data_IF_424207271928
#
_entry.id   IF_424207271928
#
_cell.length_a   1.000
_cell.length_b   1.000
_cell.length_c   1.000
_cell.angle_alpha   90.00
_cell.angle_beta   90.00
_cell.angle_gamma   90.00
#
_symmetry.space_group_name_H-M   'P 1'
#
loop_
_entity.id
_entity.type
_entity.pdbx_description
1 polymer ?
#
# COMPACT_ATOMS: atom_id res chain seq x y z
N UNK A 1 6.69 -15.73 5.24
CA UNK A 1 6.17 -15.54 6.09
C UNK A 1 7.12 -15.00 6.98
N UNK A 2 8.17 -15.24 6.97
CA UNK A 2 9.48 -14.11 8.09
C UNK A 2 9.87 -13.54 8.24
N UNK A 3 9.75 -13.25 6.62
CA UNK A 3 10.21 -11.35 6.29
C UNK A 3 8.64 -10.34 6.90
N UNK A 4 7.78 -10.88 6.50
CA UNK A 4 6.77 -10.06 6.38
C UNK A 4 6.39 -9.99 8.14
N UNK A 5 6.48 -10.57 9.24
CA UNK A 5 5.95 -10.39 10.35
C UNK A 5 7.43 -9.45 10.65
N UNK A 6 6.54 -8.58 11.88
CA UNK A 6 7.56 -7.87 12.95
C UNK A 6 8.17 -8.59 14.20
N UNK A 7 9.19 -8.63 14.65
CA UNK A 7 9.91 -9.31 15.83
C UNK A 7 8.32 -9.41 16.94
N UNK A 8 8.40 -10.78 17.73
CA UNK A 8 7.19 -10.95 18.38
C UNK A 8 5.72 -11.08 17.59
N UNK A 9 5.67 -10.69 16.38
CA UNK A 9 4.25 -10.64 15.86
C UNK A 9 4.02 -12.23 15.17
N UNK A 10 2.59 -12.14 14.90
CA UNK A 10 2.09 -13.81 15.54
C UNK A 10 1.41 -14.10 13.92
N UNK A 11 1.37 -15.67 13.15
CA UNK A 11 1.18 -16.52 12.16
C UNK A 11 -0.34 -17.50 12.96
N UNK A 12 -1.15 -17.27 12.09
CA UNK A 12 -2.40 -17.99 12.60
C UNK A 12 -2.42 -18.92 11.35
N UNK A 13 -2.33 -20.27 11.68
CA UNK A 13 -2.91 -20.97 10.84
C UNK A 13 -4.12 -22.17 11.09
N UNK A 14 -5.65 -22.11 10.02
CA UNK A 14 -6.46 -22.94 10.15
C UNK A 14 -6.37 -23.76 9.07
N UNK A 15 -6.35 -24.89 9.64
CA UNK A 15 -6.43 -26.34 8.84
C UNK A 15 -7.39 -27.09 9.24
N UNK A 16 -8.37 -27.65 8.13
CA UNK A 16 -9.26 -28.76 8.20
C UNK A 16 -8.16 -30.18 8.66
N UNK A 17 -8.76 -31.42 9.02
CA UNK A 17 -8.34 -32.55 9.27
C UNK A 17 -7.30 -33.46 8.47
N UNK A 18 -7.86 -32.85 7.19
CA UNK A 18 -7.21 -33.55 5.83
C UNK A 18 -5.96 -33.31 5.35
N UNK A 19 -4.82 -32.10 6.27
CA UNK A 19 -4.16 -31.03 5.54
C UNK A 19 -2.61 -31.82 6.07
N UNK A 20 -2.34 -33.06 6.93
CA UNK A 20 -1.78 -33.53 7.78
C UNK A 20 -0.35 -32.92 7.24
N UNK A 21 -0.17 -33.24 6.04
CA UNK A 21 1.31 -32.90 5.67
C UNK A 21 1.91 -31.68 5.62
N UNK A 22 0.77 -30.35 5.35
CA UNK A 22 1.10 -29.75 5.37
C UNK A 22 1.39 -29.04 7.04
N UNK A 23 0.76 -29.36 7.53
CA UNK A 23 0.74 -29.14 9.12
C UNK A 23 2.05 -29.03 9.14
N UNK A 24 2.71 -30.81 8.94
CA UNK A 24 3.51 -30.99 9.52
C UNK A 24 4.38 -30.47 9.10
N UNK A 25 4.77 -30.06 7.58
CA UNK A 25 5.69 -29.78 6.71
C UNK A 25 5.86 -27.98 7.25
N UNK A 26 4.98 -27.18 8.08
CA UNK A 26 4.90 -25.89 8.32
C UNK A 26 5.69 -25.98 10.02
N UNK A 27 5.01 -27.38 10.98
CA UNK A 27 5.51 -26.99 12.30
C UNK A 27 7.01 -27.22 12.12
N UNK A 28 7.53 -28.36 11.02
CA UNK A 28 8.95 -28.88 10.98
C UNK A 28 9.74 -27.29 10.73
N UNK A 29 9.31 -26.56 9.68
CA UNK A 29 9.73 -25.27 9.15
C UNK A 29 9.93 -24.30 10.49
N UNK A 30 8.78 -23.93 11.21
CA UNK A 30 8.74 -22.69 12.15
C UNK A 30 9.37 -22.90 13.51
N UNK A 31 9.66 -24.39 13.46
CA UNK A 31 10.83 -25.44 14.61
C UNK A 31 12.51 -24.51 14.05
N UNK A 32 12.01 -25.17 12.95
CA UNK A 32 13.89 -24.74 12.41
C UNK A 32 14.31 -23.47 12.09
N UNK A 33 13.20 -22.35 12.45
CA UNK A 33 13.37 -21.30 12.48
C UNK A 33 12.68 -20.55 13.39
N UNK A 34 13.00 -21.23 14.54
CA UNK A 34 12.83 -20.84 16.31
C UNK A 34 11.71 -20.09 16.60
N UNK A 35 10.59 -20.30 15.83
CA UNK A 35 9.02 -19.78 16.23
C UNK A 35 8.44 -20.68 17.25
N UNK A 36 7.71 -19.71 18.12
CA UNK A 36 7.45 -20.57 18.99
C UNK A 36 5.85 -20.68 18.94
N UNK A 37 5.29 -21.79 19.53
CA UNK A 37 3.72 -22.09 19.26
C UNK A 37 3.28 -21.73 20.45
N UNK A 38 2.19 -20.80 20.22
CA UNK A 38 1.11 -20.26 21.27
C UNK A 38 0.43 -20.80 21.34
N UNK A 39 -0.21 -21.41 20.59
CA UNK A 39 -1.62 -22.45 20.73
C UNK A 39 -2.04 -23.41 19.45
N UNK A 40 -2.34 -24.44 20.18
CA UNK A 40 -2.58 -25.56 19.37
C UNK A 40 -3.76 -26.01 19.42
N UNK A 41 -5.22 -25.53 18.72
CA UNK A 41 -6.01 -26.50 19.40
C UNK A 41 -7.14 -27.03 17.88
N UNK A 42 -7.45 -28.16 18.44
CA UNK A 42 -8.77 -28.20 17.15
C UNK A 42 -10.45 -28.46 18.13
N UNK A 43 -11.00 -27.80 17.12
CA UNK A 43 -12.43 -28.05 17.36
C UNK A 43 -12.84 -29.13 16.84
N UNK A 44 -12.92 -29.93 17.70
CA UNK A 44 -14.04 -31.47 17.24
C UNK A 44 -15.26 -31.25 16.56
N UNK A 45 -15.91 -30.06 16.58
CA UNK A 45 -17.18 -30.15 16.19
C UNK A 45 -16.92 -29.52 14.91
N UNK A 46 -16.63 -28.43 14.59
CA UNK A 46 -16.20 -28.02 12.98
C UNK A 46 -15.16 -28.84 12.21
N UNK A 47 -14.55 -29.63 12.97
CA UNK A 47 -13.13 -30.61 11.64
C UNK A 47 -12.14 -29.21 11.70
N UNK A 48 -11.77 -28.38 12.75
CA UNK A 48 -11.12 -26.97 12.27
C UNK A 48 -9.99 -27.27 12.92
N UNK A 49 -8.67 -27.60 13.10
CA UNK A 49 -6.79 -26.49 13.78
C UNK A 49 -7.14 -25.51 13.65
N UNK A 50 -6.32 -25.07 14.75
CA UNK A 50 -5.98 -23.79 14.64
C UNK A 50 -4.54 -23.90 15.56
N UNK A 51 -3.61 -23.36 14.92
CA UNK A 51 -2.44 -23.41 15.26
C UNK A 51 -1.66 -21.81 15.15
N UNK A 52 -1.29 -20.90 16.27
CA UNK A 52 -0.49 -19.96 16.47
C UNK A 52 0.69 -20.08 16.57
N UNK A 53 1.36 -19.42 15.86
CA UNK A 53 3.07 -19.33 16.15
C UNK A 53 3.24 -18.08 16.36
N UNK A 54 4.05 -17.74 17.31
CA UNK A 54 5.19 -16.15 17.02
C UNK A 54 6.65 -15.91 16.60
N UNK A 55 6.59 -15.22 15.81
CA UNK A 55 7.88 -15.13 16.00
C UNK A 55 9.07 -14.91 16.42
N UNK A 56 10.35 -14.71 16.73
CA UNK A 56 11.10 -14.50 17.99
C UNK A 56 11.17 -12.85 18.16
N UNK A 57 11.48 -12.81 18.97
CA UNK A 57 11.72 -11.07 19.44
C UNK A 57 13.39 -10.55 19.35
N UNK A 58 14.20 -11.75 19.46
CA UNK A 58 15.65 -10.78 19.67
C UNK A 58 16.52 -11.94 18.44
N UNK A 59 17.50 -12.00 18.21
CA UNK A 59 18.59 -12.52 17.43
C UNK A 59 19.15 -14.02 18.05
N UNK A 60 18.78 -13.98 19.36
CA UNK A 60 19.43 -14.64 20.40
C UNK A 60 19.47 -16.17 19.80
N UNK A 61 18.31 -16.41 19.74
CA UNK A 61 17.80 -18.20 19.21
C UNK A 61 18.29 -18.34 18.21
N UNK A 62 18.63 -17.22 16.91
CA UNK A 62 18.93 -18.19 16.13
C UNK A 62 20.34 -18.08 15.62
N UNK A 63 21.17 -17.63 16.46
CA UNK A 63 22.55 -17.78 17.04
C UNK A 63 22.36 -19.30 17.48
N UNK A 64 21.66 -20.19 18.51
CA UNK A 64 21.75 -21.31 18.72
C UNK A 64 20.91 -22.21 18.01
N UNK A 65 20.99 -21.98 16.89
CA UNK A 65 20.35 -23.19 16.24
C UNK A 65 21.40 -23.83 16.10
N UNK A 66 21.21 -25.30 16.16
CA UNK A 66 21.95 -26.60 16.20
C UNK A 66 22.46 -26.89 14.70
N UNK A 67 21.27 -26.74 13.73
CA UNK A 67 20.98 -26.68 12.15
C UNK A 67 20.80 -25.34 11.69
N UNK A 68 21.34 -24.72 10.90
CA UNK A 68 21.22 -23.20 10.16
C UNK A 68 20.55 -23.57 9.17
N UNK A 69 19.16 -24.35 8.70
CA UNK A 69 18.55 -24.44 7.67
C UNK A 69 17.01 -23.72 8.26
N UNK A 70 16.56 -22.92 7.56
CA UNK A 70 17.53 -21.94 6.11
C UNK A 70 18.65 -21.41 7.19
N UNK A 71 19.56 -20.65 6.39
CA UNK A 71 20.97 -19.74 7.11
C UNK A 71 20.46 -18.46 7.18
N UNK A 72 21.41 -17.68 8.29
CA UNK A 72 21.35 -16.36 7.80
C UNK A 72 21.21 -15.53 6.09
N UNK A 73 20.99 -14.25 6.48
CA UNK A 73 21.08 -13.66 5.03
C UNK A 73 22.26 -13.20 4.75
N UNK A 74 22.98 -12.63 3.82
CA UNK A 74 24.07 -11.97 3.88
C UNK A 74 24.09 -10.35 4.09
N UNK A 75 24.69 -9.29 4.81
CA UNK A 75 24.65 -8.49 5.40
C UNK A 75 24.25 -7.20 4.27
N UNK A 76 24.63 -7.33 3.23
CA UNK A 76 24.34 -6.62 1.68
C UNK A 76 22.98 -6.65 0.85
N UNK A 77 22.63 -8.07 1.95
CA UNK A 77 20.86 -8.55 1.16
C UNK A 77 20.31 -7.61 1.90
N UNK A 78 19.14 -6.86 0.95
CA UNK A 78 17.86 -5.96 1.51
C UNK A 78 17.05 -6.59 1.93
N UNK A 79 16.55 -6.97 3.22
CA UNK A 79 15.44 -6.95 3.92
C UNK A 79 13.93 -5.81 3.22
N UNK A 80 14.08 -5.11 2.94
CA UNK A 80 12.80 -4.09 2.53
C UNK A 80 12.66 -4.32 0.94
N UNK A 81 13.69 -4.72 0.13
CA UNK A 81 13.46 -5.26 -1.35
C UNK A 81 11.94 -6.07 -1.79
N UNK A 82 11.12 -5.44 -2.30
CA UNK A 82 9.67 -6.17 -2.43
C UNK A 82 9.46 -6.35 -3.73
N UNK A 83 9.81 -5.41 -4.88
CA UNK A 83 9.59 -5.80 -6.35
C UNK A 83 10.38 -6.51 -6.88
N UNK A 84 9.80 -7.04 -7.64
CA UNK A 84 11.20 -7.99 -9.28
C UNK A 84 12.24 -8.61 -8.19
N UNK A 85 11.68 -8.99 -6.30
CA UNK A 85 13.40 -9.31 -5.83
C UNK A 85 12.97 -11.32 -5.67
N UNK A 86 13.90 -12.27 -6.40
CA UNK A 86 13.68 -13.45 -6.37
C UNK A 86 13.99 -13.75 -4.28
N UNK A 87 13.12 -14.61 -4.05
CA UNK A 87 12.77 -15.24 -2.97
C UNK A 87 14.14 -16.08 -2.26
N UNK A 88 14.95 -15.99 -1.11
CA UNK A 88 16.40 -16.55 -1.04
C UNK A 88 15.52 -17.53 0.36
N UNK A 89 16.66 -18.80 -0.24
CA UNK A 89 16.22 -19.37 1.22
C UNK A 89 17.23 -19.01 2.42
N UNK A 90 17.07 -17.85 3.13
CA UNK A 90 17.60 -17.34 4.47
C UNK A 90 16.75 -16.49 5.24
N UNK A 91 17.49 -16.80 6.34
CA UNK A 91 16.42 -15.52 7.32
C UNK A 91 17.32 -14.24 7.48
N UNK A 92 16.76 -13.27 7.27
CA UNK A 92 17.18 -11.72 7.98
C UNK A 92 17.34 -11.66 9.48
N UNK A 93 18.24 -11.16 9.70
CA UNK A 93 18.19 -10.98 11.03
C UNK A 93 17.35 -9.96 11.86
N UNK A 94 16.65 -10.22 13.35
CA UNK A 94 15.79 -9.23 13.35
C UNK A 94 16.61 -7.85 13.54
N UNK A 95 15.89 -6.57 12.97
CA UNK A 95 16.33 -5.02 13.72
C UNK A 95 16.52 -5.09 15.05
N UNK A 96 17.76 -4.45 15.53
CA UNK A 96 18.19 -3.67 16.81
C UNK A 96 17.67 -2.59 17.19
N UNK A 97 18.42 -1.66 16.36
CA UNK A 97 18.97 -0.69 16.07
C UNK A 97 17.87 -0.01 15.94
N UNK A 98 17.32 1.22 16.50
CA UNK A 98 16.26 1.99 16.76
C UNK A 98 16.42 2.92 15.39
N UNK A 99 16.93 3.18 14.48
CA UNK A 99 16.80 3.46 12.75
C UNK A 99 16.65 2.51 12.23
N UNK A 100 16.99 1.50 12.42
CA UNK A 100 15.77 0.12 11.81
C UNK A 100 14.65 -0.17 11.67
N UNK A 101 14.03 -0.33 10.93
CA UNK A 101 12.52 -0.38 10.38
C UNK A 101 12.21 -1.98 11.12
N UNK A 102 11.16 -1.52 11.99
CA UNK A 102 10.82 -2.87 12.56
C UNK A 102 11.40 -3.59 13.94
N UNK A 103 12.27 -2.31 14.21
CA UNK A 103 12.74 -2.54 15.79
C UNK A 103 11.73 -2.69 17.23
N UNK A 104 11.20 -1.33 16.97
CA UNK A 104 9.76 -1.30 17.54
C UNK A 104 8.30 -1.08 16.97
N UNK A 105 7.28 -1.42 18.00
CA UNK A 105 5.87 -1.67 17.31
C UNK A 105 6.00 -0.29 17.45
N UNK A 106 4.66 0.09 16.08
CA UNK A 106 4.32 1.10 15.42
C UNK A 106 3.38 2.01 16.98
N UNK A 107 2.95 2.85 16.80
CA UNK A 107 1.73 3.54 18.14
C UNK A 107 0.56 2.71 17.36
N UNK A 108 -0.51 2.69 18.59
CA UNK A 108 -1.85 2.26 18.26
C UNK A 108 -2.60 3.11 17.53
N UNK A 109 -3.30 2.81 17.09
CA UNK A 109 -4.46 3.41 16.14
C UNK A 109 -5.42 4.11 17.16
N UNK A 110 -5.62 5.48 16.60
CA UNK A 110 -5.22 6.52 15.68
C UNK A 110 -3.71 7.11 15.74
N UNK A 111 -3.52 6.96 16.72
CA UNK A 111 -2.23 7.97 16.79
C UNK A 111 -0.94 7.70 16.39
N UNK A 112 -0.79 6.52 15.53
CA UNK A 112 -0.01 5.79 14.48
C UNK A 112 -0.25 6.60 13.25
N UNK A 113 -0.92 7.22 13.17
CA UNK A 113 -1.71 7.96 11.63
C UNK A 113 -0.54 9.15 11.50
N UNK A 114 -0.02 9.83 12.54
CA UNK A 114 0.51 11.31 13.07
C UNK A 114 1.80 11.06 13.99
N UNK A 115 2.05 9.64 14.25
CA UNK A 115 3.60 9.88 15.21
C UNK A 115 4.37 9.22 13.86
N UNK A 116 5.22 9.70 13.71
CA UNK A 116 6.42 9.13 12.81
C UNK A 116 8.23 8.60 13.62
N UNK A 117 8.57 7.23 13.55
CA UNK A 117 9.27 6.42 14.41
C UNK A 117 10.53 7.56 13.49
N UNK A 118 11.22 7.02 15.19
CA UNK A 118 13.01 7.03 14.30
C UNK A 118 13.97 6.75 13.54
N UNK A 119 13.25 5.38 12.91
CA UNK A 119 13.67 5.01 11.51
C UNK A 119 13.33 6.20 10.26
N UNK A 120 12.27 6.57 10.46
CA UNK A 120 11.88 7.64 9.17
C UNK A 120 12.61 8.79 9.21
N UNK A 121 13.36 8.56 8.03
CA UNK A 121 14.14 9.95 7.58
C UNK A 121 12.87 10.97 7.70
N UNK A 122 13.40 12.49 7.58
CA UNK A 122 12.82 13.90 7.82
C UNK A 122 11.72 13.56 8.23
N UNK A 123 11.06 13.41 9.66
CA UNK A 123 9.87 13.89 10.08
C UNK A 123 9.04 14.88 9.79
N UNK A 124 9.92 15.96 10.14
CA UNK A 124 9.45 17.40 9.89
C UNK A 124 8.90 17.41 9.05
N UNK A 125 9.54 17.26 7.44
CA UNK A 125 8.80 16.70 6.27
C UNK A 125 7.36 16.39 6.33
N UNK A 126 7.84 15.10 7.35
CA UNK A 126 6.32 14.01 6.49
C UNK A 126 5.00 14.60 7.50
N UNK A 127 5.52 15.61 8.45
CA UNK A 127 4.47 16.00 9.27
C UNK A 127 3.94 17.45 8.68
N UNK A 128 5.13 18.30 7.91
CA UNK A 128 4.61 19.16 6.99
C UNK A 128 3.45 18.85 5.76
N UNK A 129 4.26 17.78 5.01
CA UNK A 129 3.12 16.78 4.18
C UNK A 129 1.69 16.50 4.82
N UNK A 130 1.96 16.22 5.45
CA UNK A 130 0.11 15.62 6.25
C UNK A 130 -0.29 17.19 6.42
N UNK A 131 0.29 17.81 6.83
CA UNK A 131 -0.71 19.55 7.16
C UNK A 131 -0.92 19.67 5.87
N UNK A 132 -0.24 19.48 4.67
CA UNK A 132 -0.69 20.43 3.72
C UNK A 132 -1.59 19.71 2.39
N UNK A 133 -1.72 17.90 2.40
CA UNK A 133 -2.46 17.29 2.35
C UNK A 133 -4.19 17.63 3.15
N UNK A 134 -3.97 18.11 4.56
CA UNK A 134 -5.37 18.06 5.25
C UNK A 134 -5.60 19.51 4.68
N UNK A 135 -4.98 20.61 4.48
CA UNK A 135 -5.28 21.72 3.64
C UNK A 135 -6.06 22.03 3.06
N UNK A 136 -5.57 20.79 1.43
CA UNK A 136 -5.44 20.41 0.30
C UNK A 136 -7.27 19.95 0.09
N UNK A 137 -7.11 18.94 0.56
CA UNK A 137 -8.47 18.38 1.13
C UNK A 137 -10.05 19.22 1.65
N UNK A 138 -9.27 19.95 2.87
CA UNK A 138 -10.39 21.01 3.44
C UNK A 138 -10.77 22.30 2.70
N UNK A 139 -9.90 22.96 1.41
CA UNK A 139 -9.56 24.11 0.92
C UNK A 139 -10.49 23.75 -0.45
N UNK A 140 -9.91 22.68 -0.90
CA UNK A 140 -10.20 22.43 -2.47
C UNK A 140 -11.21 21.44 -2.41
N UNK A 141 -10.98 20.06 -2.24
CA UNK A 141 -11.07 18.96 -2.69
C UNK A 141 -12.87 18.84 -2.16
N UNK A 142 -12.93 18.58 -0.97
CA UNK A 142 -14.53 19.04 -0.12
C UNK A 142 -15.07 19.70 -0.75
N UNK A 143 -15.16 20.64 -1.11
CA UNK A 143 -16.08 22.00 -1.08
C UNK A 143 -15.84 21.95 -2.77
N UNK A 144 -14.91 22.19 -3.54
CA UNK A 144 -14.13 22.78 -4.91
C UNK A 144 -15.17 22.29 -5.61
N UNK A 145 -15.27 20.90 -5.74
CA UNK A 145 -15.32 19.97 -6.99
C UNK A 145 -16.43 19.62 -7.27
N UNK A 146 -17.57 19.99 -6.49
CA UNK A 146 -19.03 19.19 -6.74
C UNK A 146 -19.05 17.57 -6.43
N UNK A 147 -17.98 17.04 -6.09
CA UNK A 147 -18.28 15.56 -5.51
C UNK A 147 -18.81 15.78 -4.15
N UNK A 148 -20.23 14.81 -3.88
CA UNK A 148 -20.75 14.27 -3.11
C UNK A 148 -19.75 13.41 -2.12
N UNK A 149 -18.72 13.79 -0.95
CA UNK A 149 -18.43 13.19 -0.87
C UNK A 149 -18.89 11.79 0.28
N UNK A 150 -20.52 12.30 0.72
CA UNK A 150 -20.80 10.84 1.44
C UNK A 150 -21.62 9.94 0.49
N UNK A 151 -21.00 9.95 -0.80
CA UNK A 151 -21.64 8.86 -1.55
C UNK A 151 -20.33 7.95 -1.86
N UNK A 152 -19.02 8.69 -1.53
CA UNK A 152 -17.97 8.01 -2.17
C UNK A 152 -17.28 7.06 -1.09
N UNK A 153 -16.76 5.46 -1.17
CA UNK A 153 -16.42 4.46 -0.18
C UNK A 153 -15.21 4.04 -0.20
N UNK A 154 -14.54 3.89 -1.97
CA UNK A 154 -13.57 3.55 -2.14
C UNK A 154 -12.50 4.06 -2.98
N UNK A 155 -12.05 4.86 -2.50
CA UNK A 155 -10.51 5.71 -3.12
C UNK A 155 -9.24 4.85 -3.67
N UNK A 156 -9.04 5.20 -4.54
CA UNK A 156 -7.33 4.52 -4.91
C UNK A 156 -6.45 5.93 -5.10
N UNK A 157 -5.53 6.36 -4.17
CA UNK A 157 -4.23 6.91 -4.41
C UNK A 157 -3.30 6.27 -5.33
N UNK A 158 -3.29 6.85 -6.63
CA UNK A 158 -2.55 6.32 -7.74
C UNK A 158 -1.20 6.27 -7.59
N UNK A 159 -0.69 7.52 -6.81
CA UNK A 159 0.52 7.97 -6.37
C UNK A 159 0.67 8.55 -4.76
N UNK A 160 0.67 7.36 -4.02
CA UNK A 160 1.07 7.53 -2.63
C UNK A 160 2.47 8.18 -3.13
N UNK A 161 2.53 9.06 -2.02
CA UNK A 161 3.72 9.32 -1.33
C UNK A 161 4.32 8.56 -0.25
N UNK A 162 3.71 9.39 1.15
CA UNK A 162 3.25 8.80 2.67
C UNK A 162 2.30 9.02 3.29
N UNK A 163 1.45 8.88 2.12
CA UNK A 163 0.01 8.11 2.46
C UNK A 163 -0.89 9.75 2.95
N UNK A 164 -0.13 10.35 2.82
CA UNK A 164 -0.80 12.00 3.38
C UNK A 164 -1.99 12.51 2.68
N UNK A 165 -2.41 12.36 1.30
CA UNK A 165 -3.40 12.27 1.03
C UNK A 165 -4.63 11.30 1.79
N UNK A 166 -4.14 9.92 1.96
CA UNK A 166 -5.34 8.74 2.72
C UNK A 166 -5.61 9.14 3.94
N UNK A 167 -4.65 9.97 5.23
CA UNK A 167 -4.59 10.15 6.30
C UNK A 167 -5.41 11.94 6.15
N UNK A 168 -5.14 12.34 5.44
CA UNK A 168 -6.34 13.85 5.28
C UNK A 168 -7.68 13.53 5.27
N UNK A 169 -7.89 12.26 4.69
CA UNK A 169 -9.61 11.46 4.94
C UNK A 169 -9.95 10.66 5.70
N UNK A 170 -8.75 10.58 7.09
CA UNK A 170 -9.07 9.47 7.57
C UNK A 170 -10.33 9.53 8.95
N UNK A 171 -10.75 11.29 8.98
CA UNK A 171 -11.74 11.90 9.34
C UNK A 171 -13.65 11.02 8.25
N UNK A 172 -13.25 10.61 7.27
CA UNK A 172 -14.42 10.33 6.01
C UNK A 172 -14.38 8.89 6.37
N UNK A 173 -15.96 8.06 6.30
CA UNK A 173 -16.16 7.17 6.17
C UNK A 173 -15.73 6.33 4.67
N UNK A 174 -14.18 6.40 4.41
CA UNK A 174 -14.07 5.72 2.99
C UNK A 174 -12.77 5.17 3.37
N UNK A 175 -12.40 4.00 2.67
CA UNK A 175 -11.09 3.47 2.33
C UNK A 175 -9.87 3.90 1.14
N UNK A 176 -9.00 4.27 1.56
CA UNK A 176 -7.97 4.45 0.38
C UNK A 176 -6.56 4.21 0.42
N UNK A 177 -6.91 2.81 -0.76
CA UNK A 177 -5.92 2.14 -1.58
C UNK A 177 -4.46 2.94 -1.79
N UNK A 178 -3.50 2.76 -1.17
CA UNK A 178 -2.39 3.95 -1.67
C UNK A 178 -1.17 3.24 -2.43
N UNK A 179 -1.39 3.95 -3.72
CA UNK A 179 -0.47 2.79 -4.61
C UNK A 179 1.04 3.82 -4.39
N UNK A 180 2.19 2.78 -4.01
CA UNK A 180 3.64 3.32 -4.55
C UNK A 180 4.04 3.13 -5.67
N UNK A 181 4.40 3.56 -7.06
CA UNK A 181 5.00 3.66 -7.99
C UNK A 181 6.13 2.64 -8.40
N UNK A 182 6.57 1.43 -8.27
CA UNK A 182 7.98 0.64 -8.28
C UNK A 182 9.22 1.60 -8.96
N UNK A 183 8.92 2.81 -9.34
CA UNK A 183 9.94 3.47 -10.02
C UNK A 183 9.78 4.97 -9.05
N UNK A 184 9.07 4.95 -8.03
CA UNK A 184 9.05 6.27 -6.71
C UNK A 184 10.32 6.03 -5.51
N UNK A 185 10.92 6.70 -5.25
CA UNK A 185 11.38 5.94 -3.41
C UNK A 185 10.62 5.14 -3.07
N UNK A 186 11.09 4.58 -2.55
CA UNK A 186 10.22 3.36 -1.38
C UNK A 186 9.78 3.85 -0.28
N UNK A 187 8.24 4.45 -0.52
CA UNK A 187 7.34 5.30 0.82
C UNK A 187 6.32 3.97 1.32
N UNK A 188 6.17 3.09 0.50
CA UNK A 188 5.38 2.01 1.19
C UNK A 188 5.46 1.71 3.20
N UNK A 189 6.74 1.66 3.30
CA UNK A 189 7.14 1.04 4.53
C UNK A 189 6.33 2.26 5.08
N UNK A 190 6.64 3.34 5.15
CA UNK A 190 6.12 4.65 5.77
C UNK A 190 4.30 4.43 6.23
N UNK A 191 4.23 4.60 4.65
CA UNK A 191 2.35 3.91 4.69
C UNK A 191 2.33 2.96 5.67
N UNK A 192 2.79 2.03 5.53
CA UNK A 192 2.17 0.96 6.70
C UNK A 192 2.68 1.12 8.11
N UNK A 193 3.35 2.03 8.35
CA UNK A 193 3.93 2.23 9.78
C UNK A 193 3.03 3.19 10.27
N UNK A 194 2.52 4.02 9.18
CA UNK A 194 1.25 5.01 9.80
C UNK A 194 -0.32 4.36 10.05
N UNK A 195 -0.40 2.97 9.72
CA UNK A 195 -1.64 2.51 9.77
C UNK A 195 -2.47 2.20 8.76
N UNK A 196 -1.93 2.97 7.39
CA UNK A 196 -2.18 2.74 6.01
C UNK A 196 -2.44 1.43 5.31
N UNK A 197 -3.04 1.21 4.34
CA UNK A 197 -2.85 0.56 3.79
C UNK A 197 -2.68 0.37 1.82
N UNK A 198 -1.95 -0.42 1.64
CA UNK A 198 -1.09 0.44 0.34
C UNK A 198 -0.77 -1.07 -0.69
N UNK A 199 0.07 -0.56 -1.65
CA UNK A 199 0.59 -1.49 -2.49
C UNK A 199 1.73 -1.10 -3.45
N UNK A 200 2.60 -1.53 -4.18
CA UNK A 200 3.67 -1.43 -4.77
C UNK A 200 3.06 -2.05 -6.57
N UNK A 201 3.13 -0.81 -6.95
CA UNK A 201 2.67 -0.94 -8.95
C UNK A 201 3.68 -0.32 -9.43
N UNK A 202 3.53 -1.23 -10.79
CA UNK A 202 4.04 -0.65 -12.20
C UNK A 202 2.72 -0.11 -13.20
N UNK A 203 2.55 1.26 -12.90
CA UNK A 203 1.68 1.45 -14.18
C UNK A 203 1.73 1.48 -15.78
N UNK A 204 2.94 0.57 -15.91
CA UNK A 204 2.68 0.53 -17.37
C UNK A 204 2.38 -1.11 -17.31
N UNK A 205 1.72 -1.65 -16.26
CA UNK A 205 0.91 -3.14 -16.33
C UNK A 205 -0.67 -2.74 -15.88
N UNK A 206 -1.31 -3.95 -15.95
CA UNK A 206 -2.63 -4.23 -15.91
C UNK A 206 -2.74 -3.70 -14.25
N UNK A 207 -3.56 -3.40 -13.34
CA UNK A 207 -3.35 -3.01 -11.88
C UNK A 207 -4.22 -4.79 -11.60
N UNK A 208 -3.69 -5.72 -10.50
CA UNK A 208 -4.18 -6.78 -10.03
C UNK A 208 -5.43 -6.51 -9.45
N UNK A 209 -6.89 -5.95 -9.51
CA UNK A 209 -8.17 -5.63 -9.12
C UNK A 209 -9.59 -6.11 -10.40
N UNK A 210 -10.25 -6.44 -10.01
CA UNK A 210 -11.43 -6.13 -10.54
C UNK A 210 -11.67 -5.19 -10.87
N UNK A 211 -12.30 -4.86 -12.88
CA UNK A 211 -13.19 -4.21 -12.74
C UNK A 211 -14.37 -2.92 -12.22
N UNK A 212 -14.20 -2.48 -12.03
CA UNK A 212 -15.09 -0.90 -10.95
C UNK A 212 -15.20 -1.54 -9.74
N UNK A 213 -14.29 -1.47 -9.19
CA UNK A 213 -13.73 -1.47 -7.80
C UNK A 213 -13.75 -0.39 -7.09
N UNK A 214 -13.69 1.00 -7.61
CA UNK A 214 -12.98 1.91 -7.07
C UNK A 214 -14.03 3.20 -7.63
N UNK A 215 -14.85 4.07 -6.58
CA UNK A 215 -15.50 4.79 -6.68
C UNK A 215 -14.73 6.29 -7.17
N UNK A 216 -13.59 6.53 -6.49
CA UNK A 216 -12.52 8.00 -6.72
C UNK A 216 -11.47 7.47 -6.56
N UNK A 217 -10.23 8.02 -8.33
CA UNK A 217 -8.92 7.85 -8.52
C UNK A 217 -8.45 9.32 -8.01
N UNK A 218 -7.17 9.26 -7.09
CA UNK A 218 -6.43 10.13 -7.04
C UNK A 218 -5.43 10.15 -8.05
N UNK A 219 -4.63 11.30 -8.52
CA UNK A 219 -3.35 11.30 -8.82
C UNK A 219 -2.59 12.38 -9.37
N UNK A 220 -1.99 12.53 -8.06
CA UNK A 220 -0.80 13.74 -7.81
C UNK A 220 0.47 13.30 -8.65
N UNK A 221 0.99 14.09 -10.10
CA UNK A 221 2.14 14.08 -10.11
C UNK A 221 2.71 13.03 -11.23
N UNK A 222 0.90 11.74 -11.33
CA UNK A 222 1.31 10.41 -11.86
C UNK A 222 2.06 10.33 -13.48
N UNK A 223 1.15 10.71 -14.08
CA UNK A 223 1.45 10.98 -15.93
C UNK A 223 2.48 12.10 -15.58
N UNK A 224 3.03 12.91 -15.28
CA UNK A 224 4.74 13.75 -16.03
C UNK A 224 5.44 12.76 -15.16
N UNK A 225 5.23 11.87 -14.07
CA UNK A 225 6.39 10.82 -14.29
C UNK A 225 6.65 9.68 -14.72
N UNK A 226 5.68 9.27 -15.33
CA UNK A 226 5.36 8.18 -16.53
C UNK A 226 5.67 8.39 -18.01
N UNK A 227 5.61 9.82 -18.27
CA UNK A 227 5.96 10.02 -19.40
C UNK A 227 7.19 9.82 -20.49
N UNK A 228 7.96 9.37 -19.30
CA UNK A 228 9.09 8.65 -19.94
C UNK A 228 9.54 7.31 -19.98
N UNK A 229 8.44 6.98 -19.43
CA UNK A 229 8.28 5.21 -19.31
C UNK A 229 7.42 4.47 -19.78
N UNK A 230 6.15 4.41 -19.88
CA UNK A 230 4.87 4.24 -20.53
C UNK A 230 4.73 4.93 -21.45
N UNK A 231 5.12 4.38 -23.15
CA UNK A 231 4.88 5.54 -23.99
C UNK A 231 3.46 6.24 -24.46
N UNK A 232 2.36 6.35 -23.61
CA UNK A 232 1.11 6.44 -24.19
C UNK A 232 0.50 6.52 -22.34
N UNK A 233 0.19 7.87 -22.25
CA UNK A 233 -1.01 8.26 -21.40
C UNK A 233 -2.42 7.71 -21.09
N UNK A 234 -2.57 7.13 -22.55
CA UNK A 234 -4.00 6.49 -23.24
C UNK A 234 -3.86 4.89 -22.08
N UNK A 235 -2.84 4.30 -21.98
CA UNK A 235 -2.61 3.31 -21.36
C UNK A 235 -3.16 2.99 -20.00
N UNK A 236 -2.53 4.04 -19.45
CA UNK A 236 -3.45 4.61 -17.64
C UNK A 236 -4.45 4.89 -17.82
N UNK A 237 -5.01 5.79 -18.75
CA UNK A 237 -6.39 6.11 -18.52
C UNK A 237 -7.13 4.74 -19.17
N UNK A 238 -6.59 4.29 -19.72
CA UNK A 238 -7.82 2.84 -20.31
C UNK A 238 -7.69 1.62 -19.06
N UNK A 239 -6.49 2.00 -18.52
CA UNK A 239 -6.76 1.34 -16.96
C UNK A 239 -7.49 1.99 -15.96
N UNK A 240 -7.51 3.23 -15.73
CA UNK A 240 -8.25 3.94 -15.12
C UNK A 240 -9.79 3.96 -15.29
N UNK A 241 -10.11 4.01 -16.51
CA UNK A 241 -11.52 3.44 -17.11
C UNK A 241 -12.00 2.15 -16.22
N UNK A 242 -10.96 1.29 -16.68
CA UNK A 242 -11.34 -0.55 -16.34
C UNK A 242 -11.88 -0.97 -14.94
N UNK A 243 -10.73 0.57 -14.27
CA UNK A 243 -10.93 0.10 -12.35
C UNK A 243 -11.87 1.40 -11.96
N UNK A 244 -12.66 1.69 -12.48
CA UNK A 244 -13.34 3.27 -12.00
C UNK A 244 -14.56 2.79 -12.58
N UNK A 245 -15.83 2.74 -11.24
CA UNK A 245 -16.98 2.74 -11.70
C UNK A 245 -17.76 3.43 -12.35
N UNK A 246 -18.78 3.08 -12.87
CA UNK A 246 -19.59 4.18 -13.87
C UNK A 246 -20.15 5.48 -12.71
N UNK A 247 -20.25 6.04 -13.17
CA UNK A 247 -20.57 7.46 -11.91
C UNK A 247 -19.16 8.26 -10.98
N UNK A 248 -18.29 7.08 -11.18
CA UNK A 248 -16.90 7.47 -10.08
C UNK A 248 -16.30 8.53 -10.91
N UNK A 249 -15.20 8.99 -9.90
CA UNK A 249 -14.44 10.25 -10.37
C UNK A 249 -12.98 10.15 -10.53
N UNK A 250 -12.54 11.02 -11.40
CA UNK A 250 -11.12 11.15 -11.03
C UNK A 250 -10.75 12.43 -10.75
N UNK A 251 -9.42 12.76 -9.63
CA UNK A 251 -8.93 13.92 -9.58
C UNK A 251 -7.70 13.98 -9.90
N UNK A 252 -7.19 14.25 -11.02
CA UNK A 252 -5.97 15.06 -11.26
C UNK A 252 -5.09 15.82 -11.53
N UNK A 253 -3.92 15.87 -10.57
CA UNK A 253 -3.12 17.01 -10.43
C UNK A 253 -1.84 16.75 -10.84
N UNK A 254 -1.54 17.74 -12.10
CA UNK A 254 -0.36 17.47 -12.89
C UNK A 254 -0.26 18.88 -13.55
N UNK A 255 1.06 18.49 -14.35
CA UNK A 255 1.57 20.11 -15.18
C UNK A 255 0.54 20.02 -16.14
N UNK A 256 0.14 21.50 -16.45
CA UNK A 256 -0.72 21.87 -17.81
C UNK A 256 -0.27 21.42 -18.92
N UNK A 257 1.08 20.94 -19.45
CA UNK A 257 1.21 20.34 -20.37
C UNK A 257 0.62 18.92 -20.76
N UNK A 258 0.66 18.18 -19.63
CA UNK A 258 0.15 17.24 -19.30
C UNK A 258 -1.58 16.92 -19.03
N UNK A 259 -2.29 17.57 -18.91
CA UNK A 259 -3.27 17.61 -18.43
C UNK A 259 -4.38 17.95 -19.93
N UNK A 260 -3.43 19.35 -20.57
CA UNK A 260 -4.40 18.88 -21.94
C UNK A 260 -5.04 18.03 -22.62
N UNK A 261 -3.65 16.97 -22.88
CA UNK A 261 -3.45 15.54 -23.91
C UNK A 261 -4.53 14.87 -22.99
N UNK A 262 -4.63 14.86 -21.70
CA UNK A 262 -5.50 13.60 -20.61
C UNK A 262 -6.78 14.05 -20.96
N UNK A 263 -6.85 16.12 -21.25
CA UNK A 263 -8.64 16.13 -21.56
C UNK A 263 -9.49 15.31 -22.51
N UNK A 264 -8.25 15.40 -23.77
CA UNK A 264 -8.59 15.09 -24.88
C UNK A 264 -8.80 13.37 -24.81
N UNK A 265 -8.26 12.80 -23.88
CA UNK A 265 -8.04 11.38 -23.83
C UNK A 265 -9.72 11.39 -23.37
N UNK A 266 -9.75 11.66 -21.99
CA UNK A 266 -11.12 11.33 -21.39
C UNK A 266 -12.02 11.70 -22.00
N UNK A 267 -12.65 12.58 -22.57
CA UNK A 267 -13.68 13.29 -23.63
C UNK A 267 -13.94 11.91 -24.52
N UNK A 268 -12.66 11.86 -25.29
CA UNK A 268 -12.80 10.54 -26.40
C UNK A 268 -13.45 9.17 -25.80
N UNK A 269 -13.49 8.93 -24.20
CA UNK A 269 -13.67 7.65 -23.57
C UNK A 269 -15.21 8.25 -23.42
N UNK A 270 -15.83 9.11 -23.29
CA UNK A 270 -17.18 9.93 -22.94
C UNK A 270 -16.81 10.36 -21.56
N UNK A 271 -15.74 10.91 -20.96
CA UNK A 271 -15.86 11.42 -19.23
C UNK A 271 -16.56 12.33 -19.45
N UNK A 272 -17.42 12.59 -18.41
CA UNK A 272 -17.86 14.38 -18.69
C UNK A 272 -16.09 15.00 -17.71
N UNK A 273 -16.01 16.11 -18.29
CA UNK A 273 -15.16 16.93 -17.30
C UNK A 273 -15.78 18.54 -16.65
N UNK A 274 -15.84 17.82 -15.69
CA UNK A 274 -16.23 18.67 -14.12
C UNK A 274 -15.89 19.91 -14.17
N UNK A 275 -14.55 20.10 -13.55
CA UNK A 275 -13.92 20.98 -13.44
C UNK A 275 -12.19 21.19 -13.89
N UNK A 276 -12.12 21.52 -14.47
CA UNK A 276 -9.95 22.43 -14.90
C UNK A 276 -9.58 23.64 -14.07
N UNK A 277 -8.97 23.57 -13.76
CA UNK A 277 -8.32 24.65 -13.29
C UNK A 277 -6.87 24.84 -13.14
N UNK A 278 -5.73 25.94 -13.83
CA UNK A 278 -4.21 25.64 -14.01
C UNK A 278 -3.83 27.27 -12.85
N UNK A 279 -3.01 26.92 -12.53
CA UNK A 279 -2.04 27.89 -12.16
C UNK A 279 -0.77 27.85 -12.29
N UNK A 280 -0.16 29.17 -13.27
CA UNK A 280 1.15 28.80 -13.33
C UNK A 280 1.53 27.47 -14.44
N UNK A 281 2.02 26.92 -13.94
CA UNK A 281 2.76 25.67 -14.92
C UNK A 281 1.73 24.28 -13.95
N UNK A 282 1.16 24.31 -13.10
CA UNK A 282 0.50 23.14 -12.18
C UNK A 282 -0.84 23.57 -12.71
N UNK A 283 -1.95 22.83 -12.94
CA UNK A 283 -3.10 22.14 -13.04
C UNK A 283 -3.94 20.72 -11.99
N UNK A 284 -5.29 20.81 -11.91
CA UNK A 284 -6.13 20.00 -11.42
C UNK A 284 -6.71 20.18 -12.46
N UNK A 285 -7.27 18.83 -12.72
CA UNK A 285 -8.54 18.22 -13.73
C UNK A 285 -9.27 17.39 -13.13
N UNK A 286 -10.87 17.86 -12.84
CA UNK A 286 -11.68 16.80 -12.29
C UNK A 286 -12.79 15.76 -13.21
N UNK A 287 -12.55 14.57 -13.19
CA UNK A 287 -13.78 14.23 -14.32
C UNK A 287 -14.72 13.41 -13.77
N UNK A 288 -15.72 12.78 -14.30
CA UNK A 288 -16.87 12.41 -14.09
C UNK A 288 -16.57 11.23 -15.06
N UNK A 289 -16.59 10.00 -14.64
CA UNK A 289 -16.65 8.69 -15.24
C UNK A 289 -18.43 8.26 -15.81
N UNK A 290 -18.87 8.35 -17.12
CA UNK A 290 -20.22 8.19 -17.89
C UNK A 290 -20.46 6.55 -17.71
N UNK A 291 -21.90 6.41 -18.33
CA UNK A 291 -22.57 5.41 -17.85
C UNK A 291 -22.11 4.59 -19.29
N UNK A 292 -21.61 5.43 -20.46
CA UNK A 292 -21.26 4.94 -22.01
C UNK A 292 -20.02 3.22 -21.62
N UNK A 293 -20.28 2.94 -22.31
CA UNK A 293 -19.43 1.55 -22.71
C UNK A 293 -19.37 1.55 -24.67
N UNK A 294 -18.23 1.05 -24.69
CA UNK A 294 -17.81 1.17 -26.15
C UNK A 294 -18.62 -0.17 -26.60
#
# INVERSE_FOLDING_TARGET
MNRILRPGGYFILSTKHNSIEAEEALSTLTTSICWNIMADKTDEVSDIGVKIYQKPETNDIYELRRKKVPPLCKENDNPDAAWHITLKSCLHAIPEAIEQRGTEWPAEWPKRLHTYSEWMNNRDKLAAESEHWKAIMSNSYLIGMGIDWSTIRNVMDMKAINGGFAAALSDKNVWVMNVVPVHAPDTLPVIFERGLVGIYHDWCESFGTYPRSYDLLHADHLFSRLKNRCNQAIVIVVEMDRILRPGGWAIIRDKVEILNPLEEILRSLHWEIRMTFAQDKEGILCAQKTSWRP
#
